data_IF_087970248471
#
_entry.id   IF_087970248471
#
_cell.length_a   1.000
_cell.length_b   1.000
_cell.length_c   1.000
_cell.angle_alpha   90.00
_cell.angle_beta   90.00
_cell.angle_gamma   90.00
#
_symmetry.space_group_name_H-M   'P 1'
#
loop_
_entity.id
_entity.type
_entity.pdbx_description
1 polymer ?
#
# COMPACT_ATOMS: atom_id res chain seq x y z
N UNK A 1 14.96 -0.80 62.92
CA UNK A 1 16.23 -0.31 64.03
C UNK A 1 16.94 0.66 64.02
N UNK A 2 16.60 1.95 64.20
CA UNK A 2 17.03 3.29 64.59
C UNK A 2 18.49 3.87 63.44
N UNK A 3 17.55 5.24 62.87
CA UNK A 3 18.50 5.97 64.18
C UNK A 3 19.67 6.79 63.40
N UNK A 4 20.63 7.67 63.23
CA UNK A 4 20.14 8.93 63.35
C UNK A 4 21.27 9.81 63.09
N UNK A 5 21.41 10.85 62.63
CA UNK A 5 22.40 12.32 62.81
C UNK A 5 23.75 12.06 62.98
N UNK A 6 24.85 12.66 62.18
CA UNK A 6 25.10 14.46 62.12
C UNK A 6 26.04 14.90 63.25
N UNK A 7 27.54 15.29 62.51
CA UNK A 7 27.44 16.85 62.96
C UNK A 7 29.14 17.11 62.57
N UNK A 8 29.37 17.83 61.73
CA UNK A 8 29.77 19.35 61.60
C UNK A 8 32.04 18.92 62.34
N UNK A 9 32.64 19.63 61.75
CA UNK A 9 32.98 21.33 61.79
C UNK A 9 34.15 21.54 60.72
N UNK A 10 33.48 22.60 59.96
CA UNK A 10 34.38 23.68 59.35
C UNK A 10 35.88 24.04 59.12
N UNK A 11 36.07 23.84 57.49
CA UNK A 11 37.19 24.87 57.80
C UNK A 11 36.83 26.73 56.58
N UNK A 12 36.73 27.89 56.66
CA UNK A 12 36.30 28.66 56.55
C UNK A 12 37.82 29.83 54.97
N UNK A 13 37.05 30.19 54.61
CA UNK A 13 37.83 31.16 53.63
C UNK A 13 37.70 31.73 52.68
N UNK A 14 36.33 32.48 52.45
CA UNK A 14 36.50 33.96 51.64
C UNK A 14 35.95 34.81 50.29
N UNK A 15 35.10 34.44 49.70
CA UNK A 15 34.99 35.84 48.65
C UNK A 15 35.55 36.44 47.90
N UNK A 16 35.23 37.06 46.67
CA UNK A 16 33.59 37.35 46.59
C UNK A 16 32.59 37.63 45.40
N UNK A 17 31.48 38.19 45.87
CA UNK A 17 29.95 37.98 44.94
C UNK A 17 29.98 38.90 43.88
N UNK A 18 29.66 39.36 43.03
CA UNK A 18 29.05 40.03 41.68
C UNK A 18 27.86 39.51 41.06
N UNK A 19 26.98 40.08 42.13
CA UNK A 19 25.34 40.06 41.42
C UNK A 19 25.35 40.30 40.38
N UNK A 20 24.44 39.92 39.20
CA UNK A 20 23.89 40.87 38.20
C UNK A 20 22.26 40.31 38.07
N UNK A 21 21.33 41.48 38.55
CA UNK A 21 20.16 41.50 38.26
C UNK A 21 20.32 41.13 36.54
N UNK A 22 19.34 40.75 36.01
CA UNK A 22 18.49 40.58 35.03
C UNK A 22 16.89 41.92 35.03
N UNK A 23 16.65 42.24 34.63
CA UNK A 23 15.54 43.10 34.45
C UNK A 23 15.25 42.24 33.11
N UNK A 24 13.36 42.26 33.74
CA UNK A 24 12.55 41.66 32.40
C UNK A 24 11.94 43.25 31.90
N UNK A 25 12.61 43.52 30.67
CA UNK A 25 12.00 44.54 29.23
C UNK A 25 11.50 43.85 28.59
N UNK A 26 10.18 43.89 28.47
CA UNK A 26 9.45 43.20 27.23
C UNK A 26 9.98 44.03 25.67
N UNK A 27 10.49 43.33 24.70
CA UNK A 27 10.85 43.76 23.68
C UNK A 27 9.56 42.87 22.58
N UNK A 28 8.62 44.04 21.91
CA UNK A 28 8.07 43.74 20.91
C UNK A 28 8.76 42.97 19.59
N UNK A 29 8.38 41.40 19.48
CA UNK A 29 8.93 41.20 17.99
C UNK A 29 8.20 41.75 16.87
N UNK A 30 9.30 42.38 16.27
CA UNK A 30 8.80 43.19 15.10
C UNK A 30 9.53 42.11 13.88
N UNK A 31 8.14 42.10 13.27
CA UNK A 31 8.19 41.37 11.99
C UNK A 31 9.45 41.69 11.24
N UNK A 32 10.18 41.01 10.37
CA UNK A 32 11.31 41.14 10.03
C UNK A 32 11.54 40.90 8.53
N UNK A 33 10.86 41.83 7.64
CA UNK A 33 11.14 41.95 6.36
C UNK A 33 12.16 41.14 5.08
N UNK A 34 12.55 40.32 5.82
CA UNK A 34 13.59 39.71 4.60
C UNK A 34 13.34 38.48 3.81
N UNK A 35 12.12 38.19 3.53
CA UNK A 35 11.94 36.77 3.22
C UNK A 35 11.25 37.45 1.75
N UNK A 36 10.50 38.90 1.85
CA UNK A 36 9.74 38.97 0.08
C UNK A 36 11.10 39.80 -0.68
N UNK A 37 11.58 40.45 0.10
CA UNK A 37 13.06 40.63 -0.99
C UNK A 37 14.01 40.27 -1.68
N UNK A 38 14.16 38.90 -1.07
CA UNK A 38 14.58 38.09 -2.10
C UNK A 38 14.07 37.21 -3.32
N UNK A 39 12.97 37.57 -3.36
CA UNK A 39 12.24 36.90 -4.02
C UNK A 39 12.03 37.61 -5.75
N UNK A 40 12.27 39.18 -5.33
CA UNK A 40 12.14 40.29 -6.72
C UNK A 40 13.29 40.33 -7.85
N UNK A 41 14.75 39.59 -7.19
CA UNK A 41 15.23 40.25 -8.00
C UNK A 41 16.66 38.68 -8.77
N UNK A 42 16.20 38.19 -8.64
CA UNK A 42 16.83 37.02 -9.26
C UNK A 42 16.06 36.86 -11.36
N UNK A 43 17.49 37.17 -11.43
CA UNK A 43 17.62 36.84 -13.61
C UNK A 43 16.59 35.49 -13.51
N UNK A 44 15.80 35.38 -14.82
CA UNK A 44 15.23 33.76 -14.96
C UNK A 44 16.03 32.89 -15.15
N UNK A 45 16.24 32.22 -14.12
CA UNK A 45 16.84 30.83 -14.37
C UNK A 45 16.13 30.04 -15.59
N UNK A 46 16.64 29.75 -16.13
CA UNK A 46 16.01 28.92 -17.44
C UNK A 46 14.97 27.86 -16.80
N UNK A 47 13.83 27.59 -17.12
CA UNK A 47 12.91 26.53 -16.82
C UNK A 47 13.56 25.40 -16.41
N UNK A 48 12.96 25.16 -14.96
CA UNK A 48 13.47 23.42 -14.44
C UNK A 48 12.39 22.93 -14.97
N UNK A 49 12.70 21.99 -16.11
CA UNK A 49 11.40 21.33 -16.86
C UNK A 49 12.00 20.03 -16.24
N UNK A 50 10.45 18.92 -15.67
CA UNK A 50 9.86 19.50 -15.02
C UNK A 50 8.90 18.41 -14.50
N UNK A 51 8.00 18.91 -13.24
CA UNK A 51 7.39 17.53 -12.19
C UNK A 51 6.90 16.84 -12.64
N UNK A 52 7.04 15.53 -11.82
CA UNK A 52 6.59 14.28 -12.20
C UNK A 52 5.51 14.28 -12.58
N UNK A 53 4.96 14.50 -13.52
CA UNK A 53 3.26 14.85 -14.49
C UNK A 53 2.88 13.56 -14.68
N UNK A 54 1.18 13.39 -14.58
CA UNK A 54 0.49 12.58 -15.28
C UNK A 54 0.17 13.02 -16.73
N UNK A 55 -0.67 12.45 -17.53
CA UNK A 55 -1.40 12.71 -18.59
C UNK A 55 -2.71 12.15 -18.71
N UNK A 56 -3.38 13.37 -19.04
CA UNK A 56 -4.91 12.92 -19.25
C UNK A 56 -5.49 11.54 -19.88
N UNK A 57 -4.39 11.34 -21.18
CA UNK A 57 -5.05 10.19 -21.81
C UNK A 57 -4.69 8.80 -21.23
N UNK A 58 -4.62 8.32 -19.82
CA UNK A 58 -4.61 7.49 -19.47
C UNK A 58 -6.23 6.80 -19.27
N UNK A 59 -6.75 7.95 -18.96
CA UNK A 59 -8.29 8.12 -18.86
C UNK A 59 -8.89 7.68 -19.99
N UNK A 60 -8.67 8.89 -20.65
CA UNK A 60 -9.75 9.28 -22.14
C UNK A 60 -9.55 7.89 -22.91
N UNK A 61 -8.04 7.33 -22.81
CA UNK A 61 -7.78 6.27 -23.92
C UNK A 61 -6.87 5.11 -23.22
N UNK A 62 -7.09 4.32 -22.02
CA UNK A 62 -6.71 4.00 -21.27
C UNK A 62 -5.86 2.87 -22.37
N UNK A 63 -4.40 2.78 -21.83
CA UNK A 63 -3.36 1.98 -22.06
C UNK A 63 -2.34 1.21 -20.75
N UNK A 64 -1.87 -0.01 -21.18
CA UNK A 64 -1.35 -0.54 -20.38
C UNK A 64 0.72 0.39 -20.29
N UNK A 65 0.70 1.27 -19.37
CA UNK A 65 2.56 1.37 -19.48
C UNK A 65 3.37 1.13 -19.55
N UNK A 66 4.14 1.16 -20.64
CA UNK A 66 5.53 0.98 -20.86
C UNK A 66 6.38 0.63 -19.28
N UNK A 67 7.58 -0.57 -20.12
CA UNK A 67 8.06 -1.05 -18.75
C UNK A 67 9.18 0.52 -18.43
N UNK A 68 9.41 0.97 -17.08
CA UNK A 68 9.62 1.71 -16.66
C UNK A 68 11.35 1.51 -16.86
N UNK A 69 12.33 2.74 -17.73
CA UNK A 69 13.24 2.24 -18.14
C UNK A 69 14.19 3.64 -17.12
N UNK A 70 15.41 3.46 -17.18
CA UNK A 70 16.43 4.35 -16.91
C UNK A 70 16.97 5.54 -17.91
N UNK A 71 16.33 6.44 -17.62
CA UNK A 71 16.74 7.84 -18.70
C UNK A 71 18.03 8.48 -17.98
N UNK A 72 17.26 9.13 -16.68
CA UNK A 72 18.75 9.53 -15.66
C UNK A 72 18.20 8.97 -14.61
N UNK A 73 19.01 9.25 -13.12
CA UNK A 73 18.46 8.60 -12.16
C UNK A 73 17.82 9.49 -11.35
N UNK A 74 17.30 10.75 -11.29
CA UNK A 74 16.08 11.66 -11.03
C UNK A 74 15.22 11.07 -11.44
N UNK A 75 14.81 10.72 -13.02
CA UNK A 75 13.44 10.46 -13.66
C UNK A 75 13.27 9.06 -13.16
N UNK A 76 13.85 8.16 -12.46
CA UNK A 76 13.52 6.80 -12.39
C UNK A 76 12.48 6.65 -11.31
N UNK A 77 12.33 7.34 -10.01
CA UNK A 77 11.20 7.33 -9.43
C UNK A 77 9.61 7.79 -10.06
N UNK A 78 9.98 8.95 -10.58
CA UNK A 78 8.52 9.46 -11.14
C UNK A 78 8.59 8.19 -12.14
N UNK A 79 9.01 7.83 -13.13
CA UNK A 79 8.75 6.59 -14.18
C UNK A 79 8.16 5.45 -13.61
N UNK A 80 8.18 4.92 -12.10
CA UNK A 80 7.47 4.13 -11.61
C UNK A 80 6.25 4.81 -11.12
N UNK A 81 6.30 5.63 -10.53
CA UNK A 81 4.87 6.46 -10.92
C UNK A 81 3.73 6.61 -11.44
N UNK A 82 4.49 6.88 -12.56
CA UNK A 82 3.50 7.09 -13.68
C UNK A 82 3.39 5.85 -14.00
N UNK A 83 4.01 4.54 -14.28
CA UNK A 83 3.58 3.19 -14.22
C UNK A 83 2.23 2.97 -13.18
N UNK A 84 2.83 3.00 -12.14
CA UNK A 84 1.51 3.02 -11.03
C UNK A 84 0.20 3.52 -11.67
N UNK A 85 -0.01 4.95 -11.74
CA UNK A 85 -1.13 5.75 -12.31
C UNK A 85 -1.73 4.93 -13.50
N UNK A 86 -0.58 4.76 -14.04
CA UNK A 86 -0.99 4.20 -16.04
C UNK A 86 -1.72 3.02 -15.51
N UNK A 87 -0.99 2.13 -14.61
CA UNK A 87 -1.53 0.49 -14.55
C UNK A 87 -2.53 0.78 -13.49
N UNK A 88 -3.33 1.85 -12.72
CA UNK A 88 -4.51 2.05 -12.39
C UNK A 88 -5.71 3.06 -13.10
N UNK A 89 -5.63 3.41 -13.92
CA UNK A 89 -6.26 3.91 -15.10
C UNK A 89 -6.85 3.13 -15.62
N UNK A 90 -6.06 2.22 -16.48
CA UNK A 90 -6.72 1.10 -16.93
C UNK A 90 -7.06 -0.19 -16.36
N UNK A 91 -6.36 -0.41 -15.31
CA UNK A 91 -7.29 -1.79 -14.69
C UNK A 91 -8.92 -1.69 -13.96
N UNK A 92 -8.52 -0.40 -13.43
CA UNK A 92 -10.10 0.81 -13.18
C UNK A 92 -11.04 1.06 -14.35
N UNK A 93 -10.50 0.95 -15.19
CA UNK A 93 -11.68 1.67 -17.15
C UNK A 93 -12.49 0.74 -17.40
N UNK A 94 -13.62 0.53 -17.01
CA UNK A 94 -14.76 -0.49 -17.93
C UNK A 94 -14.36 -0.51 -19.25
N UNK A 95 -13.31 0.59 -19.96
CA UNK A 95 -13.28 0.02 -21.42
C UNK A 95 -12.14 -0.54 -21.81
N UNK A 96 -11.31 -1.11 -20.63
CA UNK A 96 -10.58 -2.45 -20.73
C UNK A 96 -10.51 -3.22 -21.03
N UNK A 97 -10.11 -4.70 -21.75
CA UNK A 97 -10.25 -5.89 -21.55
C UNK A 97 -9.90 -6.77 -20.13
N UNK A 98 -9.00 -5.93 -19.49
CA UNK A 98 -8.49 -6.31 -18.52
C UNK A 98 -9.52 -5.61 -17.01
N UNK A 99 -10.50 -5.10 -16.89
CA UNK A 99 -11.33 -4.32 -15.57
C UNK A 99 -11.09 -5.10 -14.58
N UNK A 100 -10.98 -4.64 -13.44
CA UNK A 100 -10.43 -5.49 -12.35
C UNK A 100 -11.81 -6.27 -11.90
N UNK A 101 -12.60 -6.48 -11.97
CA UNK A 101 -13.96 -6.66 -11.74
C UNK A 101 -13.99 -8.05 -12.88
N UNK A 102 -13.55 -8.03 -13.72
CA UNK A 102 -13.69 -9.19 -14.69
C UNK A 102 -12.71 -10.18 -14.26
N UNK A 103 -11.90 -9.50 -13.65
CA UNK A 103 -10.46 -10.76 -13.36
C UNK A 103 -10.50 -12.00 -12.44
N UNK A 104 -9.83 -13.00 -13.10
CA UNK A 104 -10.68 -14.05 -12.02
C UNK A 104 -9.92 -14.16 -11.17
N UNK A 105 -11.25 -14.46 -9.66
CA UNK A 105 -11.25 -14.33 -8.24
C UNK A 105 -9.98 -15.31 -7.89
N UNK A 106 -9.10 -15.21 -7.05
CA UNK A 106 -8.74 -16.60 -5.95
C UNK A 106 -9.56 -17.69 -5.69
N UNK A 107 -10.92 -17.52 -5.24
CA UNK A 107 -11.41 -18.49 -4.75
C UNK A 107 -12.00 -19.44 -6.40
N UNK A 108 -11.90 -19.01 -6.87
CA UNK A 108 -12.42 -19.80 -8.73
C UNK A 108 -11.49 -20.52 -9.32
N UNK A 109 -9.86 -20.03 -9.00
CA UNK A 109 -9.13 -20.73 -9.19
C UNK A 109 -8.52 -21.95 -8.07
N UNK A 110 -8.47 -21.82 -6.89
CA UNK A 110 -7.93 -22.78 -6.03
C UNK A 110 -8.93 -23.55 -5.26
N UNK A 111 -9.25 -24.32 -6.77
CA UNK A 111 -10.22 -25.82 -6.22
C UNK A 111 -9.44 -26.78 -7.51
N UNK A 112 -9.94 -28.01 -6.82
CA UNK A 112 -9.62 -29.35 -7.19
C UNK A 112 -9.69 -28.78 -8.90
N UNK A 113 -10.58 -28.70 -9.53
CA UNK A 113 -10.67 -28.17 -11.34
C UNK A 113 -11.21 -26.77 -11.10
N UNK A 114 -10.53 -25.92 -11.18
CA UNK A 114 -10.60 -24.37 -11.59
C UNK A 114 -11.35 -24.16 -12.62
N UNK A 115 -12.11 -22.81 -12.31
CA UNK A 115 -13.54 -22.23 -13.21
C UNK A 115 -12.31 -21.82 -14.48
N UNK A 116 -13.04 -22.37 -15.82
CA UNK A 116 -13.02 -21.46 -16.65
C UNK A 116 -13.18 -20.03 -16.71
N UNK A 117 -11.96 -19.22 -17.92
CA UNK A 117 -12.21 -18.17 -17.75
C UNK A 117 -13.80 -17.19 -19.13
N UNK A 118 -14.37 -17.01 -18.18
CA UNK A 118 -15.81 -16.24 -18.25
C UNK A 118 -15.96 -14.74 -18.53
N UNK A 119 -14.92 -14.01 -17.93
CA UNK A 119 -15.07 -12.41 -17.42
C UNK A 119 -16.36 -11.98 -16.82
N UNK A 120 -16.46 -12.85 -15.51
CA UNK A 120 -17.71 -12.38 -14.75
C UNK A 120 -16.57 -12.25 -13.34
N UNK A 121 -15.69 -12.34 -13.09
CA UNK A 121 -15.37 -11.93 -11.73
C UNK A 121 -14.93 -12.73 -10.78
N UNK A 122 -15.57 -12.07 -9.78
CA UNK A 122 -16.40 -12.69 -8.56
C UNK A 122 -17.74 -12.30 -8.64
N UNK A 123 -18.70 -12.32 -9.46
CA UNK A 123 -20.35 -12.28 -9.77
C UNK A 123 -20.68 -14.07 -9.06
N UNK A 124 -21.64 -13.90 -7.95
CA UNK A 124 -22.34 -15.49 -7.55
C UNK A 124 -21.39 -15.76 -6.61
N UNK A 125 -19.77 -14.80 -6.26
CA UNK A 125 -19.39 -15.58 -5.21
C UNK A 125 -19.94 -14.69 -3.63
N UNK A 126 -19.72 -15.73 -2.64
CA UNK A 126 -19.88 -15.30 -1.39
C UNK A 126 -18.52 -14.29 -0.59
N UNK A 127 -18.40 -13.31 -0.12
CA UNK A 127 -17.18 -12.95 0.80
C UNK A 127 -16.94 -13.48 1.80
N UNK A 128 -16.01 -13.50 1.89
CA UNK A 128 -15.58 -14.41 3.48
C UNK A 128 -14.23 -13.65 4.03
N UNK A 129 -13.70 -13.55 3.11
CA UNK A 129 -11.65 -13.07 3.56
C UNK A 129 -11.68 -11.39 4.33
N UNK A 130 -11.43 -11.88 5.21
CA UNK A 130 -11.02 -10.25 6.40
C UNK A 130 -10.58 -10.25 7.38
N UNK A 131 -9.33 -11.16 6.97
CA UNK A 131 -8.42 -11.31 7.85
C UNK A 131 -6.82 -10.71 6.89
N UNK A 132 -6.92 -9.97 6.14
CA UNK A 132 -5.84 -9.82 5.64
C UNK A 132 -5.35 -8.31 5.81
N UNK A 133 -5.46 -7.28 7.06
CA UNK A 133 -5.10 -6.27 7.31
C UNK A 133 -3.68 -6.23 8.01
N UNK A 134 -2.91 -7.11 7.68
CA UNK A 134 -1.49 -7.16 7.98
C UNK A 134 -1.36 -8.20 9.04
N UNK A 135 -2.72 -9.02 9.60
CA UNK A 135 -2.58 -9.71 10.89
C UNK A 135 -3.79 -11.01 10.90
N UNK A 136 -3.59 -11.81 11.76
CA UNK A 136 -5.36 -12.52 11.66
C UNK A 136 -6.31 -11.82 12.43
N UNK A 137 -6.27 -10.80 12.46
CA UNK A 137 -7.31 -9.91 12.70
C UNK A 137 -8.16 -9.50 11.66
N UNK A 138 -9.99 -9.49 11.77
CA UNK A 138 -10.45 -7.80 11.02
C UNK A 138 -9.96 -6.84 11.31
N UNK A 139 -10.16 -5.58 10.20
CA UNK A 139 -10.14 -4.61 10.39
C UNK A 139 -11.18 -4.13 9.99
N UNK A 140 -12.35 -3.42 11.35
CA UNK A 140 -13.07 -3.43 11.71
C UNK A 140 -13.47 -1.62 11.31
N UNK A 141 -14.56 -1.26 10.56
CA UNK A 141 -15.41 0.11 10.69
C UNK A 141 -15.72 0.96 11.68
N UNK A 142 -16.06 2.35 11.52
CA UNK A 142 -16.80 2.61 12.84
C UNK A 142 -18.31 1.93 13.13
N UNK A 143 -18.89 1.36 11.71
CA UNK A 143 -19.93 0.94 12.60
C UNK A 143 -19.41 -0.51 13.37
N UNK A 144 -18.09 -1.28 13.42
CA UNK A 144 -17.68 -2.32 13.41
C UNK A 144 -18.12 -3.53 13.08
N UNK A 145 -18.34 -3.20 11.29
CA UNK A 145 -18.33 -4.14 10.17
C UNK A 145 -16.83 -4.55 10.37
N UNK A 146 -16.66 -5.76 9.97
CA UNK A 146 -14.79 -6.46 9.00
C UNK A 146 -15.05 -5.36 7.79
N UNK A 147 -14.09 -5.22 7.32
CA UNK A 147 -13.81 -5.13 5.71
C UNK A 147 -13.31 -6.39 4.90
N UNK A 148 -13.98 -6.53 4.05
CA UNK A 148 -13.70 -7.53 3.01
C UNK A 148 -12.92 -7.67 1.94
N UNK A 149 -12.12 -8.48 1.58
CA UNK A 149 -10.31 -8.60 0.52
C UNK A 149 -10.58 -9.32 -0.04
N UNK A 150 -10.18 -8.64 -1.35
CA UNK A 150 -10.53 -10.37 -2.79
C UNK A 150 -8.94 -10.11 -3.44
N UNK A 151 -8.89 -10.79 -4.00
CA UNK A 151 -7.26 -11.03 -4.59
C UNK A 151 -8.02 -11.77 -6.30
N UNK A 152 -7.90 -11.33 -7.12
CA UNK A 152 -8.03 -11.52 -8.39
C UNK A 152 -6.73 -11.30 -9.49
N UNK A 153 -6.65 -11.98 -10.64
CA UNK A 153 -5.69 -12.56 -11.15
C UNK A 153 -6.04 -12.07 -12.98
N UNK A 154 -5.58 -11.01 -13.84
CA UNK A 154 -5.71 -10.87 -15.27
C UNK A 154 -5.42 -12.15 -16.19
N UNK A 155 -6.40 -12.47 -16.97
CA UNK A 155 -6.49 -13.17 -18.01
C UNK A 155 -4.67 -14.41 -18.22
N UNK A 156 -3.70 -13.55 -18.46
CA UNK A 156 -2.36 -14.30 -18.50
C UNK A 156 -1.70 -15.07 -17.45
N UNK A 157 -2.29 -14.07 -16.10
CA UNK A 157 -1.89 -15.02 -15.20
C UNK A 157 -2.64 -15.76 -14.67
N UNK A 158 -4.14 -16.10 -14.76
CA UNK A 158 -5.17 -17.02 -14.21
C UNK A 158 -4.27 -18.03 -15.49
N UNK A 159 -3.90 -17.91 -16.79
CA UNK A 159 -3.30 -19.44 -17.93
C UNK A 159 -2.33 -19.83 -17.36
N UNK A 160 -1.43 -19.04 -16.49
CA UNK A 160 0.00 -19.76 -16.16
C UNK A 160 -0.12 -20.06 -15.00
N UNK A 161 -0.92 -19.97 -13.88
CA UNK A 161 -1.60 -20.65 -13.03
C UNK A 161 -2.29 -21.64 -13.13
N UNK A 162 -2.87 -22.19 -14.32
CA UNK A 162 -3.92 -23.29 -14.20
C UNK A 162 -2.88 -23.91 -15.22
N UNK A 163 -2.29 -23.98 -16.64
CA UNK A 163 -0.56 -24.47 -16.73
C UNK A 163 0.08 -25.32 -16.04
N UNK A 164 0.72 -24.65 -14.68
CA UNK A 164 1.47 -25.27 -14.27
C UNK A 164 0.59 -25.85 -12.65
N UNK A 165 -0.69 -26.01 -12.70
CA UNK A 165 -1.47 -26.60 -11.59
C UNK A 165 -1.27 -26.08 -10.44
N UNK A 166 -1.03 -24.78 -10.37
CA UNK A 166 -0.56 -24.13 -9.06
C UNK A 166 -2.04 -23.85 -8.03
N UNK A 167 -2.85 -24.11 -8.52
CA UNK A 167 -4.09 -25.10 -7.40
C UNK A 167 -3.66 -25.87 -6.68
N UNK A 168 -2.99 -26.99 -7.41
CA UNK A 168 -2.38 -28.31 -6.13
C UNK A 168 -1.24 -27.96 -5.62
N UNK A 169 -0.94 -28.20 -4.41
CA UNK A 169 -0.12 -27.95 -3.21
C UNK A 169 1.16 -29.06 -3.62
N UNK A 170 0.77 -29.80 -4.38
CA UNK A 170 2.15 -30.79 -4.98
C UNK A 170 2.94 -30.11 -5.91
N UNK A 171 2.04 -29.78 -6.98
CA UNK A 171 3.02 -28.50 -8.28
C UNK A 171 3.68 -27.44 -7.40
N UNK A 172 2.93 -26.41 -6.32
CA UNK A 172 3.88 -25.79 -5.84
C UNK A 172 5.33 -26.44 -4.70
N UNK A 173 5.00 -27.97 -4.48
CA UNK A 173 6.25 -28.30 -3.97
C UNK A 173 7.23 -28.76 -4.67
N UNK A 174 6.89 -29.02 -5.88
CA UNK A 174 8.00 -29.53 -7.09
C UNK A 174 8.24 -28.17 -7.50
N UNK A 175 7.79 -27.30 -7.91
CA UNK A 175 8.38 -25.65 -7.76
C UNK A 175 9.75 -25.33 -6.58
N UNK A 176 8.92 -25.38 -5.25
CA UNK A 176 9.92 -25.35 -4.07
C UNK A 176 11.12 -26.15 -4.47
N UNK A 177 10.91 -27.57 -4.33
CA UNK A 177 11.93 -28.22 -4.89
C UNK A 177 13.41 -27.81 -5.58
N UNK A 178 12.38 -27.13 -6.71
CA UNK A 178 13.57 -26.37 -8.16
C UNK A 178 13.09 -28.05 -9.25
N UNK A 179 12.13 -28.80 -8.97
CA UNK A 179 12.10 -29.79 -10.22
C UNK A 179 11.70 -29.06 -11.00
N UNK A 180 10.44 -28.22 -11.12
CA UNK A 180 9.79 -27.55 -12.31
C UNK A 180 10.58 -25.57 -11.72
N UNK A 181 10.56 -25.27 -12.67
CA UNK A 181 10.51 -24.06 -12.71
C UNK A 181 9.33 -22.87 -12.56
N UNK A 182 9.57 -21.74 -11.36
CA UNK A 182 8.12 -20.91 -11.30
C UNK A 182 8.46 -20.13 -12.63
N UNK A 183 6.95 -20.24 -13.38
CA UNK A 183 7.37 -19.36 -14.97
C UNK A 183 5.52 -18.82 -15.06
N UNK A 184 5.85 -17.12 -14.95
CA UNK A 184 5.08 -16.64 -14.90
C UNK A 184 5.41 -15.78 -16.10
N UNK A 185 4.26 -15.31 -16.77
CA UNK A 185 4.86 -14.37 -18.12
C UNK A 185 5.12 -13.33 -17.82
N UNK A 186 5.73 -12.06 -18.55
CA UNK A 186 5.54 -10.80 -18.26
C UNK A 186 3.96 -9.97 -19.06
N UNK A 187 3.56 -9.37 -17.91
CA UNK A 187 2.01 -8.62 -18.06
C UNK A 187 0.90 -9.43 -17.60
N UNK A 188 1.62 -10.22 -16.95
CA UNK A 188 0.75 -11.13 -15.35
C UNK A 188 0.33 -9.85 -14.21
N UNK A 189 -0.90 -9.66 -13.75
CA UNK A 189 -1.20 -8.82 -13.11
C UNK A 189 -1.38 -9.70 -11.58
N UNK A 190 -1.61 -9.25 -10.71
CA UNK A 190 -2.34 -9.75 -9.43
C UNK A 190 -2.99 -8.38 -9.04
N UNK A 191 -4.41 -8.24 -8.49
CA UNK A 191 -5.35 -6.82 -7.83
C UNK A 191 -5.72 -7.08 -6.56
N UNK A 192 -5.36 -6.82 -5.94
CA UNK A 192 -5.98 -7.26 -4.01
C UNK A 192 -7.01 -6.06 -3.90
N UNK A 193 -7.81 -6.39 -3.64
CA UNK A 193 -9.19 -4.92 -3.41
C UNK A 193 -9.42 -5.29 -1.57
N UNK A 194 -9.41 -3.71 -1.11
CA UNK A 194 -10.38 -4.16 0.43
C UNK A 194 -11.68 -3.50 0.22
N UNK A 195 -12.79 -3.67 1.23
CA UNK A 195 -13.61 -3.04 0.43
C UNK A 195 -14.40 -3.12 1.95
N UNK A 196 -15.27 -1.65 2.00
CA UNK A 196 -16.24 -1.56 3.74
C UNK A 196 -17.61 -1.85 2.90
N UNK A 197 -18.37 -2.59 3.96
CA UNK A 197 -19.88 -2.87 4.27
C UNK A 197 -20.66 -0.64 4.11
N UNK A 198 -21.40 -0.46 3.35
CA UNK A 198 -21.45 0.87 3.00
C UNK A 198 -22.90 0.91 3.79
N UNK A 199 -23.13 2.06 5.15
CA UNK A 199 -24.10 2.17 5.81
C UNK A 199 -24.49 3.46 5.42
N UNK A 200 -25.96 3.86 6.41
CA UNK A 200 -26.66 4.88 6.15
C UNK A 200 -25.86 6.35 6.28
N UNK A 201 -24.41 6.13 6.98
CA UNK A 201 -23.70 7.46 7.76
C UNK A 201 -22.77 7.51 6.41
N UNK A 202 -22.60 6.57 5.49
CA UNK A 202 -21.67 6.74 4.36
C UNK A 202 -22.44 7.56 2.81
N UNK A 203 -21.54 8.10 1.86
CA UNK A 203 -22.09 8.73 0.87
C UNK A 203 -21.48 7.56 -0.36
N UNK A 204 -22.24 6.61 -0.95
CA UNK A 204 -22.01 5.89 -1.66
C UNK A 204 -21.18 6.33 -2.97
N UNK A 205 -21.34 7.94 -3.57
CA UNK A 205 -21.28 8.34 -4.66
C UNK A 205 -19.37 8.69 -4.18
N UNK A 206 -19.17 8.61 -3.14
CA UNK A 206 -17.57 9.02 -3.12
C UNK A 206 -16.84 7.80 -3.23
N UNK A 207 -17.20 6.46 -3.32
CA UNK A 207 -16.91 5.13 -3.61
C UNK A 207 -16.98 4.40 -4.39
N UNK A 208 -16.25 3.68 -5.09
CA UNK A 208 -16.35 2.88 -5.93
C UNK A 208 -17.21 1.66 -5.73
N UNK A 209 -18.18 1.42 -6.00
CA UNK A 209 -19.52 0.39 -5.32
C UNK A 209 -19.87 -0.45 -6.10
N UNK A 210 -20.14 -1.79 -4.94
CA UNK A 210 -20.22 -3.02 -5.87
C UNK A 210 -21.88 -3.50 -4.78
N UNK A 211 -22.51 -4.42 -5.40
CA UNK A 211 -23.57 -5.09 -4.55
C UNK A 211 -22.48 -6.41 -4.53
N UNK A 212 -22.72 -7.36 -3.44
CA UNK A 212 -22.37 -8.69 -3.30
C UNK A 212 -22.97 -9.51 -2.22
N UNK A 213 -22.85 -10.73 -2.33
CA UNK A 213 -23.11 -11.61 -1.24
C UNK A 213 -22.07 -11.70 0.04
N UNK A 214 -22.33 -11.46 1.43
CA UNK A 214 -20.86 -11.51 2.26
C UNK A 214 -20.97 -12.25 3.52
N UNK A 215 -20.53 -13.18 4.50
CA UNK A 215 -20.30 -13.80 5.34
C UNK A 215 -20.03 -12.92 6.51
N UNK A 216 -20.56 -12.86 7.86
CA UNK A 216 -20.74 -12.22 8.62
C UNK A 216 -21.15 -12.85 10.16
N UNK A 217 -20.05 -13.28 10.68
CA UNK A 217 -20.74 -14.81 11.57
C UNK A 217 -21.11 -15.49 11.76
N UNK A 218 -20.95 -16.20 10.45
CA UNK A 218 -21.23 -17.47 9.92
C UNK A 218 -22.97 -17.26 8.98
N UNK A 219 -23.25 -16.12 8.88
CA UNK A 219 -24.34 -16.00 8.54
C UNK A 219 -24.25 -14.86 6.88
N UNK A 220 -24.58 -15.58 6.24
CA UNK A 220 -24.71 -15.02 4.44
C UNK A 220 -25.59 -14.03 4.62
N UNK A 221 -25.62 -12.99 4.22
CA UNK A 221 -25.53 -11.55 3.81
C UNK A 221 -26.16 -11.53 2.29
N UNK A 222 -26.98 -11.39 1.68
CA UNK A 222 -27.14 -11.07 0.41
C UNK A 222 -26.87 -9.76 -0.24
N UNK A 223 -26.57 -9.69 -1.57
CA UNK A 223 -26.99 -7.76 -1.75
C UNK A 223 -26.47 -6.67 -1.06
N UNK A 224 -25.29 -6.87 -0.13
CA UNK A 224 -25.10 -6.25 0.55
C UNK A 224 -24.01 -4.96 -0.26
N UNK A 225 -24.17 -3.52 -0.21
CA UNK A 225 -23.54 -2.53 -0.93
C UNK A 225 -22.37 -2.65 -0.26
N UNK A 226 -21.39 -2.31 -1.05
CA UNK A 226 -20.06 -2.55 -0.34
C UNK A 226 -19.09 -1.18 -1.62
N UNK A 227 -18.10 -0.52 -0.90
CA UNK A 227 -17.28 0.31 -1.25
C UNK A 227 -16.06 0.33 -1.25
N UNK A 228 -15.00 0.47 -2.19
CA UNK A 228 -13.77 -0.04 -2.47
C UNK A 228 -12.77 1.34 -1.69
N UNK A 229 -12.35 0.08 -0.55
CA UNK A 229 -11.06 1.22 0.52
C UNK A 229 -9.32 1.51 0.40
N UNK A 230 -9.48 0.55 -0.55
CA UNK A 230 -7.86 -0.07 -0.84
C UNK A 230 -7.50 -1.46 -2.15
N UNK A 231 -6.92 -0.48 -2.69
CA UNK A 231 -6.39 -1.78 -3.79
C UNK A 231 -5.03 -1.45 -4.31
N UNK A 232 -4.36 -2.94 -4.21
CA UNK A 232 -2.70 -3.23 -4.88
C UNK A 232 -2.89 -3.59 -6.04
N UNK A 233 -2.47 -2.81 -7.33
CA UNK A 233 -2.03 -3.71 -8.46
C UNK A 233 -0.55 -3.52 -8.34
N UNK A 234 -0.42 -5.48 -8.40
CA UNK A 234 0.85 -6.13 -8.82
C UNK A 234 1.21 -6.47 -10.17
N UNK A 235 2.25 -6.01 -10.98
CA UNK A 235 2.23 -6.34 -12.14
C UNK A 235 4.01 -6.92 -12.48
N UNK A 236 3.81 -7.69 -13.31
CA UNK A 236 5.31 -8.05 -13.87
C UNK A 236 5.75 -7.93 -14.72
N UNK A 237 6.41 -7.36 -15.27
CA UNK A 237 7.35 -6.90 -16.57
C UNK A 237 8.53 -7.75 -16.94
N UNK A 238 9.20 -7.65 -17.90
CA UNK A 238 9.83 -8.62 -18.59
C UNK A 238 11.70 -8.33 -17.62
N UNK A 239 12.01 -7.00 -17.64
CA UNK A 239 12.58 -6.53 -16.35
C UNK A 239 12.47 -6.08 -14.96
N UNK A 240 11.08 -6.67 -14.39
CA UNK A 240 10.90 -6.84 -13.35
C UNK A 240 9.68 -7.87 -12.97
N UNK A 241 10.76 -8.83 -13.22
CA UNK A 241 10.04 -10.32 -13.07
C UNK A 241 9.69 -10.87 -11.87
N UNK A 242 10.43 -9.80 -10.83
CA UNK A 242 9.75 -9.58 -9.40
C UNK A 242 8.54 -9.01 -8.96
N UNK A 243 7.98 -8.61 -10.34
CA UNK A 243 6.88 -7.60 -10.13
C UNK A 243 6.98 -6.28 -9.20
N UNK A 244 6.41 -5.08 -10.24
CA UNK A 244 6.35 -3.91 -9.46
C UNK A 244 4.80 -3.33 -8.80
N UNK A 245 5.20 -3.37 -7.29
CA UNK A 245 4.34 -3.26 -6.53
C UNK A 245 3.75 -1.82 -6.20
N UNK A 246 2.64 -1.73 -6.86
CA UNK A 246 1.60 -0.79 -6.55
C UNK A 246 0.49 -0.51 -5.45
N UNK A 247 0.75 0.62 -4.59
CA UNK A 247 -0.63 0.48 -3.65
C UNK A 247 -1.36 2.38 -4.12
N UNK A 248 -2.98 2.00 -4.00
CA UNK A 248 -3.92 2.98 -3.52
C UNK A 248 -4.91 2.76 -2.73
N UNK A 249 -5.17 4.05 -2.20
CA UNK A 249 -6.34 3.54 -1.51
C UNK A 249 -7.37 4.99 -1.53
N UNK A 250 -8.41 5.17 -0.88
CA UNK A 250 -9.51 5.72 -0.85
C UNK A 250 -8.89 6.88 0.21
N UNK A 251 -9.12 8.51 -0.57
CA UNK A 251 -8.38 9.42 0.63
C UNK A 251 -9.01 9.39 2.00
N UNK A 252 -10.35 9.19 1.72
CA UNK A 252 -11.08 9.27 2.77
C UNK A 252 -11.07 8.14 4.03
N UNK A 253 -9.90 7.39 4.30
CA UNK A 253 -9.54 6.16 4.99
C UNK A 253 -9.29 6.77 6.48
N UNK A 254 -8.66 7.28 6.25
CA UNK A 254 -7.46 7.61 7.68
C UNK A 254 -6.76 8.70 7.52
N UNK A 255 -6.41 9.99 8.66
CA UNK A 255 -5.68 11.05 8.51
C UNK A 255 -3.93 10.30 8.94
N UNK A 256 -2.94 11.06 8.78
CA UNK A 256 -1.33 10.90 8.53
C UNK A 256 -1.52 10.77 9.99
N UNK A 257 -0.51 10.00 11.19
CA UNK A 257 -0.11 10.07 12.38
C UNK A 257 0.46 11.16 12.77
N UNK A 258 1.28 11.75 11.92
CA UNK A 258 1.52 12.93 12.62
C UNK A 258 0.84 14.06 12.27
N UNK A 259 -0.79 14.37 11.65
CA UNK A 259 -0.97 15.22 12.17
C UNK A 259 -2.93 14.68 13.09
N UNK A 260 -2.80 13.92 13.52
CA UNK A 260 -3.42 13.44 15.18
C UNK A 260 -3.07 14.10 15.93
N UNK A 261 -3.57 15.17 16.35
CA UNK A 261 -3.29 16.21 17.46
C UNK A 261 -3.19 15.83 18.48
N UNK A 262 -2.47 16.02 19.49
CA UNK A 262 -2.59 16.42 21.07
C UNK A 262 -4.20 16.55 21.09
N UNK A 263 -4.89 15.48 22.12
CA UNK A 263 -6.61 15.97 21.60
C UNK A 263 -7.22 17.00 22.15
N UNK A 264 -6.65 18.16 22.45
CA UNK A 264 -7.51 19.92 22.74
C UNK A 264 -7.55 20.55 21.62
N UNK A 265 -6.67 19.91 20.21
CA UNK A 265 -6.75 21.43 19.06
C UNK A 265 -6.84 20.84 17.52
N UNK A 266 -7.89 19.48 17.63
CA UNK A 266 -8.39 18.85 16.61
C UNK A 266 -9.74 20.02 16.48
N UNK A 267 -9.87 20.62 15.62
CA UNK A 267 -11.16 20.84 15.07
C UNK A 267 -11.67 20.03 14.58
N UNK A 268 -12.66 19.07 14.79
CA UNK A 268 -13.47 18.23 14.89
C UNK A 268 -13.25 17.87 12.81
N UNK A 269 -11.85 17.23 12.70
CA UNK A 269 -11.20 16.72 11.13
C UNK A 269 -12.35 16.35 10.75
N UNK A 270 -12.83 16.70 9.45
CA UNK A 270 -13.36 15.96 8.36
C UNK A 270 -13.77 14.15 8.60
N UNK A 271 -14.75 13.41 8.35
CA UNK A 271 -15.06 11.81 8.64
C UNK A 271 -14.58 11.61 7.93
N UNK A 272 -13.09 10.47 9.03
CA UNK A 272 -12.96 9.74 8.25
C UNK A 272 -13.57 8.02 8.56
N UNK A 273 -13.22 7.48 7.79
CA UNK A 273 -13.73 5.89 7.44
C UNK A 273 -13.42 5.16 8.58
N UNK A 274 -12.20 5.05 8.87
CA UNK A 274 -11.59 4.55 9.84
C UNK A 274 -10.83 4.98 11.03
N UNK A 275 -11.16 6.29 11.73
CA UNK A 275 -10.74 6.99 12.27
C UNK A 275 -11.81 7.84 12.90
N UNK A 276 -11.91 7.38 14.67
CA UNK A 276 -12.45 9.13 15.11
C UNK A 276 -11.82 9.96 15.95
N UNK A 277 -11.48 10.98 15.56
CA UNK A 277 -10.61 11.70 16.39
C UNK A 277 -11.31 11.84 18.22
N UNK A 278 -12.65 11.43 18.79
CA UNK A 278 -13.14 11.33 19.92
C UNK A 278 -12.93 9.70 20.93
N UNK A 279 -12.32 9.09 19.70
CA UNK A 279 -11.64 7.42 20.14
C UNK A 279 -10.19 7.32 20.98
N UNK A 280 -10.47 7.24 22.67
CA UNK A 280 -9.26 6.96 22.85
C UNK A 280 -8.16 5.39 22.79
N UNK A 281 -9.01 4.61 21.68
CA UNK A 281 -8.66 3.81 21.48
C UNK A 281 -6.97 4.11 20.53
N UNK A 282 -5.64 2.88 21.40
CA UNK A 282 -4.35 3.14 20.12
C UNK A 282 -5.06 2.73 18.94
N UNK A 283 -4.41 3.70 18.07
CA UNK A 283 -4.13 3.93 16.64
C UNK A 283 -3.31 2.39 16.20
N UNK A 284 -3.86 1.93 14.59
CA UNK A 284 -3.27 0.74 14.30
C UNK A 284 -3.53 -0.72 14.95
N UNK A 285 -4.46 -1.01 15.69
CA UNK A 285 -4.31 -1.78 16.96
C UNK A 285 -5.84 -2.51 16.89
N UNK A 286 -5.72 -3.43 17.06
CA UNK A 286 -7.03 -4.73 16.99
C UNK A 286 -7.12 -4.46 18.53
N UNK A 287 -8.86 -4.48 18.47
CA UNK A 287 -9.67 -4.54 19.96
C UNK A 287 -10.80 -4.96 19.22
N UNK A 288 -10.83 -6.26 20.10
CA UNK A 288 -11.98 -7.61 19.59
C UNK A 288 -13.75 -6.71 19.87
N UNK A 289 -14.32 -6.71 18.99
CA UNK A 289 -15.66 -6.32 18.94
C UNK A 289 -15.74 -5.07 18.86
N UNK A 290 -14.66 -3.74 18.73
CA UNK A 290 -14.72 -2.72 18.52
C UNK A 290 -13.98 -2.05 17.16
N UNK A 291 -14.44 -0.76 16.89
CA UNK A 291 -14.40 -0.20 15.67
C UNK A 291 -12.88 -0.12 15.78
N UNK A 292 -11.98 -0.27 14.42
CA UNK A 292 -10.47 -0.12 14.90
C UNK A 292 -10.29 1.32 14.19
N UNK A 293 -9.04 2.00 15.16
CA UNK A 293 -8.72 3.01 14.77
C UNK A 293 -7.87 3.64 13.78
N UNK A 294 -7.62 4.05 12.94
CA UNK A 294 -6.51 4.08 11.91
C UNK A 294 -5.32 5.20 11.44
N UNK A 295 -4.63 5.43 11.27
CA UNK A 295 -3.73 6.60 11.10
C UNK A 295 -2.44 6.12 10.09
N UNK A 296 -2.01 6.79 8.68
CA UNK A 296 -0.98 6.16 8.13
C UNK A 296 0.03 6.95 8.82
N UNK A 297 0.87 5.44 9.32
CA UNK A 297 2.14 6.50 9.74
C UNK A 297 3.22 6.72 8.71
N UNK A 298 3.35 5.82 7.70
CA UNK A 298 4.59 6.23 6.33
C UNK A 298 3.60 7.03 5.36
N UNK A 299 2.96 8.02 5.47
CA UNK A 299 2.43 8.64 4.41
C UNK A 299 3.45 8.98 3.04
N UNK A 300 3.16 8.39 1.96
CA UNK A 300 3.48 7.96 0.23
C UNK A 300 4.57 6.65 0.87
N UNK A 301 4.50 6.29 1.72
CA UNK A 301 5.56 5.28 1.81
C UNK A 301 7.24 5.49 2.11
N UNK A 302 7.30 7.04 2.65
CA UNK A 302 8.38 8.37 2.75
C UNK A 302 8.77 7.86 4.34
N UNK A 303 9.86 7.90 5.09
CA UNK A 303 10.35 7.92 6.36
C UNK A 303 12.10 8.44 6.55
N UNK A 304 13.00 8.08 7.32
CA UNK A 304 13.99 8.18 7.62
C UNK A 304 14.98 7.91 6.47
N UNK A 305 14.49 6.66 5.80
CA UNK A 305 14.94 6.08 4.96
C UNK A 305 14.86 5.98 3.47
N UNK A 306 13.97 7.33 3.16
CA UNK A 306 13.75 7.41 1.77
C UNK A 306 13.90 8.95 1.60
N UNK A 307 14.24 9.17 0.61
CA UNK A 307 14.89 10.38 -0.15
C UNK A 307 13.55 11.00 -0.35
N UNK A 308 13.25 12.31 0.34
CA UNK A 308 12.32 13.47 -0.61
C UNK A 308 11.81 13.76 -0.95
N UNK A 309 12.28 13.33 -2.60
CA UNK A 309 12.23 13.54 -3.49
C UNK A 309 10.72 12.34 -4.33
N UNK A 310 11.03 11.49 -3.35
CA UNK A 310 10.19 10.75 -3.71
C UNK A 310 8.50 11.00 -3.15
N UNK A 311 8.58 11.64 -2.13
CA UNK A 311 6.95 12.11 -1.83
C UNK A 311 6.62 13.66 -2.75
N UNK A 312 7.81 13.91 -3.36
CA UNK A 312 7.32 15.31 -4.03
C UNK A 312 6.79 14.75 -5.32
N UNK A 313 7.19 13.69 -5.62
CA UNK A 313 6.79 13.04 -7.10
C UNK A 313 5.37 12.48 -6.64
N UNK A 314 5.33 11.80 -5.97
CA UNK A 314 4.16 11.00 -5.95
C UNK A 314 2.83 12.36 -5.65
N UNK A 315 3.24 13.49 -4.69
CA UNK A 315 2.14 14.33 -4.68
C UNK A 315 2.02 15.02 -5.63
N UNK A 316 2.96 15.58 -6.89
CA UNK A 316 2.66 15.70 -7.97
C UNK A 316 1.98 15.23 -8.82
N UNK A 317 2.23 14.25 -8.91
CA UNK A 317 1.43 13.33 -9.86
C UNK A 317 0.33 12.68 -9.14
N UNK A 318 -0.49 12.46 -8.12
CA UNK A 318 -1.23 13.01 -7.13
C UNK A 318 -2.33 13.77 -7.44
N UNK A 319 -2.09 14.94 -7.19
CA UNK A 319 -2.63 16.31 -7.34
C UNK A 319 -2.74 16.76 -8.89
N UNK A 320 -2.24 15.78 -9.88
CA UNK A 320 -2.65 16.26 -11.68
C UNK A 320 -3.46 15.30 -11.99
N UNK A 321 -3.34 13.95 -11.46
CA UNK A 321 -4.46 12.93 -11.99
C UNK A 321 -5.27 13.11 -11.18
N UNK A 322 -5.42 13.46 -9.84
CA UNK A 322 -6.64 13.60 -8.92
C UNK A 322 -7.70 15.19 -9.89
N UNK A 323 -6.78 15.76 -10.22
CA UNK A 323 -7.58 16.98 -10.82
C UNK A 323 -8.10 16.25 -12.44
N UNK A 324 -7.45 15.61 -13.16
CA UNK A 324 -8.52 15.20 -14.51
C UNK A 324 -9.69 14.69 -14.30
N UNK A 325 -9.48 13.25 -13.22
CA UNK A 325 -10.30 12.43 -12.67
C UNK A 325 -11.49 13.70 -12.19
N UNK A 326 -11.50 14.86 -11.29
CA UNK A 326 -12.51 15.68 -11.05
C UNK A 326 -13.01 16.20 -12.17
N UNK A 327 -12.02 16.88 -12.97
CA UNK A 327 -12.80 17.37 -14.42
C UNK A 327 -13.52 16.51 -15.28
N UNK A 328 -13.69 15.10 -14.72
CA UNK A 328 -14.30 13.96 -15.50
C UNK A 328 -15.41 13.24 -14.61
N UNK A 329 -15.75 14.39 -13.66
CA UNK A 329 -16.88 13.98 -12.58
C UNK A 329 -16.52 12.19 -11.80
N UNK A 330 -15.42 11.75 -12.04
CA UNK A 330 -15.33 10.20 -12.05
C UNK A 330 -14.94 10.17 -10.25
N UNK A 331 -15.35 8.92 -9.94
CA UNK A 331 -15.40 8.81 -8.68
C UNK A 331 -13.82 8.12 -8.26
N UNK A 332 -13.05 7.98 -8.82
CA UNK A 332 -11.59 7.50 -9.23
C UNK A 332 -10.60 8.69 -8.54
N UNK A 333 -11.20 10.47 -8.39
CA UNK A 333 -10.93 11.25 -7.95
C UNK A 333 -11.04 11.37 -6.52
N UNK A 334 -11.74 10.38 -5.82
CA UNK A 334 -11.08 10.20 -4.15
C UNK A 334 -10.33 9.22 -3.82
N UNK A 335 -9.16 8.24 -4.83
CA UNK A 335 -8.25 7.33 -4.58
C UNK A 335 -6.92 8.07 -4.76
N UNK A 336 -5.91 7.63 -4.31
CA UNK A 336 -4.30 8.53 -4.63
C UNK A 336 -3.51 7.37 -4.68
N UNK A 337 -2.48 7.63 -5.08
CA UNK A 337 -1.38 6.55 -5.07
C UNK A 337 -0.87 6.94 -3.96
N UNK A 338 -0.74 6.09 -3.30
CA UNK A 338 -0.08 5.61 -1.91
C UNK A 338 1.49 5.51 -2.02
N UNK A 339 1.96 4.62 -3.67
CA UNK A 339 3.34 4.93 -3.73
C UNK A 339 3.18 3.47 -4.51
N UNK A 340 4.19 3.26 -4.41
CA UNK A 340 5.54 2.10 -5.24
C UNK A 340 6.77 1.50 -5.35
N UNK A 341 6.90 0.45 -4.52
CA UNK A 341 8.05 -0.28 -4.90
C UNK A 341 8.41 -1.22 -6.11
N UNK A 342 9.40 -1.50 -5.93
CA UNK A 342 10.68 -2.89 -6.88
C UNK A 342 11.78 -2.67 -6.40
N UNK A 343 12.19 -4.06 -7.34
CA UNK A 343 13.84 -4.44 -6.37
C UNK A 343 14.83 -3.48 -8.10
N UNK A 344 15.70 -2.81 -6.84
CA UNK A 344 16.61 -1.98 -7.53
C UNK A 344 17.91 -2.51 -7.74
N UNK A 345 18.56 -3.53 -9.32
CA UNK A 345 19.68 -3.47 -9.58
C UNK A 345 20.58 -3.08 -9.67
N UNK A 346 21.18 -2.96 -8.74
CA UNK A 346 23.06 -2.58 -8.26
C UNK A 346 24.08 -3.68 -7.68
N UNK A 347 24.70 -3.35 -8.60
CA UNK A 347 25.91 -4.23 -8.19
C UNK A 347 25.88 -5.72 -9.10
N UNK A 348 26.30 -6.98 -8.28
CA UNK A 348 26.21 -8.26 -8.42
C UNK A 348 24.62 -8.56 -8.01
N UNK A 349 23.55 -8.55 -8.16
CA UNK A 349 22.18 -8.69 -8.17
C UNK A 349 21.52 -8.59 -9.46
N UNK A 350 21.39 -10.10 -10.54
CA UNK A 350 21.47 -9.41 -11.43
C UNK A 350 19.76 -9.50 -11.52
N UNK A 351 19.11 -8.36 -12.54
CA UNK A 351 18.00 -8.35 -13.04
C UNK A 351 16.86 -9.52 -12.74
N UNK A 352 16.07 -9.70 -11.52
CA UNK A 352 15.13 -10.91 -11.66
C UNK A 352 15.25 -11.92 -10.99
N UNK A 353 16.35 -11.71 -9.56
CA UNK A 353 17.15 -12.94 -8.90
C UNK A 353 15.64 -12.90 -7.56
N UNK A 354 14.96 -11.23 -7.31
CA UNK A 354 13.70 -11.70 -6.67
C UNK A 354 12.86 -10.31 -6.47
N UNK A 355 11.82 -10.48 -5.89
CA UNK A 355 10.93 -8.97 -5.44
C UNK A 355 11.85 -8.04 -4.32
N UNK A 356 11.19 -7.22 -4.15
CA UNK A 356 11.64 -6.50 -2.80
C UNK A 356 11.86 -6.25 -1.41
N UNK A 357 13.42 -7.22 -0.74
CA UNK A 357 12.83 -8.20 0.20
C UNK A 357 14.00 -7.21 1.48
N UNK A 358 13.81 -7.43 2.46
CA UNK A 358 15.62 -6.79 3.40
C UNK A 358 16.44 -7.11 2.85
N UNK A 359 17.06 -7.84 1.74
CA UNK A 359 18.45 -8.28 1.75
C UNK A 359 18.42 -7.78 0.27
N UNK A 360 17.67 -7.33 -0.69
CA UNK A 360 17.73 -6.56 -1.71
C UNK A 360 17.65 -4.83 -1.40
N UNK A 361 18.41 -3.70 -2.83
CA UNK A 361 17.76 -2.26 -2.39
C UNK A 361 16.30 -2.27 -2.86
N UNK A 362 15.39 -1.80 -2.66
CA UNK A 362 14.39 -1.57 -3.09
C UNK A 362 14.42 0.07 -3.54
N UNK A 363 13.71 0.11 -4.39
CA UNK A 363 13.34 1.66 -4.92
C UNK A 363 12.05 1.93 -4.51
N UNK A 364 11.65 3.33 -4.58
CA UNK A 364 10.61 4.31 -4.52
C UNK A 364 10.37 4.31 -2.92
N UNK A 365 9.01 3.96 -2.54
CA UNK A 365 7.89 3.81 -1.22
C UNK A 365 8.39 3.17 -0.25
N UNK A 366 10.18 2.76 0.33
CA UNK A 366 10.61 1.91 0.79
C UNK A 366 9.64 1.69 1.96
N UNK A 367 8.89 2.29 2.67
CA UNK A 367 7.99 2.39 3.95
C UNK A 367 6.07 1.89 3.38
N UNK A 368 6.46 1.90 2.10
CA UNK A 368 4.67 1.25 1.58
C UNK A 368 3.66 0.27 2.65
N UNK A 369 2.49 1.22 2.80
CA UNK A 369 1.99 0.51 3.74
C UNK A 369 0.47 1.42 3.11
N UNK A 370 -0.45 0.51 3.19
CA UNK A 370 -2.15 0.77 2.83
C UNK A 370 -2.39 0.64 3.88
N UNK A 371 -3.18 1.83 4.31
CA UNK A 371 -4.57 1.85 5.62
C UNK A 371 -5.33 0.52 6.04
N UNK A 372 -5.49 -0.19 4.76
CA UNK A 372 -6.71 -1.36 5.15
C UNK A 372 -6.03 -2.52 4.99
N UNK A 373 -4.72 -2.67 4.20
CA UNK A 373 -4.28 -3.75 4.04
C UNK A 373 -3.15 -4.00 5.10
N UNK A 374 -2.34 -3.40 5.49
CA UNK A 374 -1.52 -3.38 6.37
C UNK A 374 -0.83 -2.72 7.30
N UNK A 375 -2.71 -2.41 7.63
CA UNK A 375 -2.80 -1.64 9.26
C UNK A 375 -2.17 -1.88 10.17
N UNK A 376 -2.20 -3.17 10.88
CA UNK A 376 -1.20 -3.87 12.10
C UNK A 376 0.23 -3.89 11.67
N UNK A 377 0.54 -3.74 11.05
CA UNK A 377 1.95 -3.67 9.83
C UNK A 377 3.15 -2.50 9.57
N UNK A 378 2.10 -1.09 9.77
CA UNK A 378 2.40 0.01 9.33
C UNK A 378 3.90 0.10 10.28
N UNK A 379 5.22 0.18 10.66
CA UNK A 379 6.02 -0.17 11.76
C UNK A 379 7.13 0.98 11.29
N UNK A 380 7.37 2.38 11.40
CA UNK A 380 8.65 3.22 11.26
C UNK A 380 9.50 2.64 12.42
N UNK A 381 9.26 2.00 13.04
CA UNK A 381 10.49 2.46 14.19
C UNK A 381 11.19 1.00 13.76
N UNK A 382 11.05 -0.04 13.66
CA UNK A 382 11.37 -1.77 12.98
C UNK A 382 12.69 -1.52 12.62
N UNK A 383 12.52 0.01 11.75
CA UNK A 383 13.43 0.14 10.80
C UNK A 383 14.96 1.47 10.97
N UNK A 384 14.35 1.79 12.29
CA UNK A 384 15.47 2.53 13.03
C UNK A 384 16.77 1.81 14.23
N UNK A 385 15.81 0.81 14.97
CA UNK A 385 17.18 -0.42 15.46
C UNK A 385 17.66 -1.58 14.57
N UNK A 386 16.96 -1.80 13.48
CA UNK A 386 16.79 -3.44 12.87
C UNK A 386 17.17 -3.57 12.10
N UNK A 387 18.06 -3.25 11.12
CA UNK A 387 18.91 -3.28 9.55
C UNK A 387 20.01 -4.09 10.26
N UNK A 388 20.24 -5.46 10.15
CA UNK A 388 19.69 -6.35 8.43
C UNK A 388 19.09 -7.39 8.44
N UNK A 389 17.77 -7.48 9.11
CA UNK A 389 17.43 -8.83 8.96
C UNK A 389 16.08 -9.61 9.43
N UNK A 390 15.52 -8.15 8.49
CA UNK A 390 13.98 -8.28 8.29
C UNK A 390 13.03 -7.25 7.56
N UNK A 391 11.87 -7.79 6.94
CA UNK A 391 11.11 -7.20 5.67
C UNK A 391 10.64 -5.95 6.20
N UNK A 392 10.47 -5.28 4.95
CA UNK A 392 10.34 -4.02 4.79
C UNK A 392 9.11 -3.12 3.99
N UNK A 393 8.04 -2.13 4.61
CA UNK A 393 6.97 -2.17 3.90
C UNK A 393 6.16 -3.35 3.71
N UNK A 394 5.16 -3.12 3.04
CA UNK A 394 3.99 -4.01 2.87
C UNK A 394 4.97 -5.72 2.84
N UNK A 395 5.91 -5.40 2.48
CA UNK A 395 6.90 -7.05 2.30
C UNK A 395 6.64 -7.27 3.97
N UNK A 396 7.04 -6.31 5.09
CA UNK A 396 6.40 -7.10 6.16
C UNK A 396 5.34 -8.26 6.72
N UNK A 397 4.37 -8.40 5.80
CA UNK A 397 3.45 -9.06 5.24
C UNK A 397 3.90 -10.10 4.50
N UNK A 398 4.17 -10.15 3.79
CA UNK A 398 4.57 -10.97 2.67
C UNK A 398 6.24 -12.43 3.31
N UNK A 399 6.75 -11.88 4.26
CA UNK A 399 7.62 -13.02 4.88
C UNK A 399 8.58 -13.65 4.06
N UNK A 400 9.08 -13.15 2.90
CA UNK A 400 9.36 -13.92 2.31
C UNK A 400 11.49 -13.98 2.06
N UNK A 401 11.36 -15.19 2.41
CA UNK A 401 13.19 -15.54 2.34
C UNK A 401 13.20 -15.76 0.86
N UNK A 402 14.13 -15.11 0.28
CA UNK A 402 14.60 -15.30 -0.81
C UNK A 402 15.65 -16.75 -0.49
N UNK A 403 16.33 -17.28 0.30
CA UNK A 403 17.43 -17.98 0.48
C UNK A 403 16.82 -19.16 0.29
N UNK A 404 15.31 -19.13 1.26
CA UNK A 404 14.48 -20.88 1.51
C UNK A 404 12.86 -20.78 0.70
N UNK A 405 12.61 -20.02 -0.02
CA UNK A 405 11.55 -19.98 -0.70
C UNK A 405 11.72 -19.33 -2.12
N UNK A 406 10.76 -20.28 -3.04
CA UNK A 406 10.74 -19.04 -4.36
C UNK A 406 9.57 -18.44 -4.59
N UNK A 407 9.88 -17.48 -5.03
CA UNK A 407 9.07 -16.20 -5.46
C UNK A 407 7.86 -16.18 -5.79
N UNK A 408 7.30 -17.58 -5.99
CA UNK A 408 5.92 -18.06 -5.80
C UNK A 408 5.17 -17.53 -4.27
N UNK A 409 5.45 -17.73 -3.68
CA UNK A 409 5.29 -17.19 -2.05
C UNK A 409 5.23 -15.94 -1.34
N UNK A 410 5.44 -14.81 -2.71
CA UNK A 410 4.78 -13.42 -2.55
C UNK A 410 3.51 -13.15 -2.31
N UNK A 411 2.76 -13.95 -3.48
CA UNK A 411 1.55 -13.81 -3.79
C UNK A 411 1.06 -14.62 -2.62
N UNK A 412 0.08 -14.28 -1.33
CA UNK A 412 -1.04 -15.06 0.05
C UNK A 412 -1.56 -15.90 -0.92
N UNK A 413 -1.84 -16.11 -2.32
CA UNK A 413 -3.30 -16.11 -3.20
C UNK A 413 -2.59 -17.93 -2.95
N UNK A 414 -1.70 -18.20 -3.20
CA UNK A 414 -0.78 -19.82 -3.53
C UNK A 414 -0.89 -20.34 -2.36
N UNK A 415 -0.94 -19.51 -0.86
CA UNK A 415 -1.58 -20.70 0.72
C UNK A 415 -2.44 -21.45 0.94
N UNK A 416 -3.64 -20.51 -1.06
CA UNK A 416 -4.80 -21.58 -0.89
C UNK A 416 -4.64 -22.99 -1.50
N UNK A 417 -3.63 -23.45 -2.04
CA UNK A 417 -3.26 -24.57 -3.09
C UNK A 417 -3.94 -25.66 -1.97
N UNK A 418 -4.22 -26.87 -2.31
CA UNK A 418 -4.49 -28.28 -1.34
C UNK A 418 -4.30 -29.06 -2.42
N UNK A 419 -3.90 -30.44 -1.90
CA UNK A 419 -3.34 -31.46 -1.97
C UNK A 419 -4.46 -32.46 -3.09
N UNK A 420 -4.44 -31.72 -4.32
CA UNK A 420 -5.42 -32.69 -5.50
C UNK A 420 -4.65 -33.95 -5.96
N UNK A 421 -3.22 -34.63 -5.35
CA UNK A 421 -2.57 -35.70 -5.64
C UNK A 421 -1.78 -35.50 -6.81
N UNK A 422 -0.91 -36.22 -7.14
CA UNK A 422 0.04 -36.01 -8.04
C UNK A 422 0.04 -34.65 -8.59
N UNK A 423 1.47 -33.81 -8.87
CA UNK A 423 1.34 -33.01 -9.76
C UNK A 423 1.67 -33.30 -11.07
N UNK A 424 0.56 -33.58 -11.97
CA UNK A 424 0.31 -33.35 -13.47
C UNK A 424 0.22 -32.32 -14.03
N UNK A 425 1.07 -31.51 -14.51
CA UNK A 425 0.59 -29.97 -15.35
C UNK A 425 -1.09 -30.48 -15.43
N UNK A 426 -1.65 -29.14 -16.04
CA UNK A 426 -2.73 -29.31 -16.85
C UNK A 426 -2.73 -29.86 -17.96
N UNK A 427 -2.85 -30.75 -19.15
CA UNK A 427 -3.14 -30.49 -20.48
C UNK A 427 -4.03 -30.04 -20.62
N UNK A 428 -3.63 -28.39 -20.99
CA UNK A 428 -5.09 -27.78 -21.86
C UNK A 428 -5.04 -28.44 -22.85
N UNK A 429 -6.06 -29.30 -23.02
CA UNK A 429 -7.19 -29.55 -24.58
C UNK A 429 -7.86 -28.11 -24.86
N UNK A 430 -7.87 -27.26 -23.69
CA UNK A 430 -8.19 -26.03 -23.92
C UNK A 430 -7.74 -24.79 -25.07
N UNK A 431 -8.18 -25.41 -26.28
CA UNK A 431 -7.59 -24.31 -27.27
C UNK A 431 -8.34 -23.37 -27.15
N UNK A 432 -7.72 -21.89 -27.22
CA UNK A 432 -8.13 -20.76 -27.14
C UNK A 432 -9.23 -20.87 -28.73
N UNK A 433 -10.51 -20.90 -29.04
CA UNK A 433 -11.17 -20.63 -30.09
C UNK A 433 -10.71 -19.09 -30.18
N UNK A 434 -10.26 -18.50 -31.08
CA UNK A 434 -9.52 -17.61 -31.86
C UNK A 434 -11.11 -16.49 -31.50
#
# INVERSE_FOLDING_TARGET
>A
MNCLKRIIILSFLLSPIHGYSIEIRGEAIQANDSYEYKIRNKKPLELEAPYCIGDPSWIDSPTLPQEPTKTRKSDINCSFMQFAWQSFAYYTSDKTSDFFMDMMPKDRIFKEIPDSWDNKGDQGLVQTEVLQAGSNFPLNDQEGNPVFYQQSVNKKFYYDIVKHGLNNSQCVADIDSGKTPFDISPGSTEVKTSWKLMSNHDNPKQFFTIHRDVEIDGAVKSNVLMGLVGIHIVRKTKNHPEFIWTTFEHKGNAPDCADVPDLSNFKKSGKWTFFNPMSFQKVNTYFPGKPTQVCRKTPYGVGILTKPEVAKDIKALNEAMSHYYQTRNSVWSNYFLVGASWTVSSGSVKIGEVPPTWKNEIGGSKLLSNSTMETYVQNPQWFVLVHPKKDRGCFACHKYDPLTKKALHLSHMFNAAQDYGQCLPLRLDFEPKN
#
